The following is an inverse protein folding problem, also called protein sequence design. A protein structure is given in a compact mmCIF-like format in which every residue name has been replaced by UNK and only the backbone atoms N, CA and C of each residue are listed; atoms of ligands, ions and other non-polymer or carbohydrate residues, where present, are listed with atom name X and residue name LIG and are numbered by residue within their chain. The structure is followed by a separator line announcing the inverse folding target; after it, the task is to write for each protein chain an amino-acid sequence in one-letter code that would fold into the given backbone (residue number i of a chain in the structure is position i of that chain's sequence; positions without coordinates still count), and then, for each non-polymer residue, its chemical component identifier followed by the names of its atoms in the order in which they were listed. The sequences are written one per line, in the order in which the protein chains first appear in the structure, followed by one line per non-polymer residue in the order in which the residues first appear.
data_IF_067625420115
#
_entry.id   IF_067625420115
#
_cell.length_a   1.000
_cell.length_b   1.000
_cell.length_c   1.000
_cell.angle_alpha   90.00
_cell.angle_beta   90.00
_cell.angle_gamma   90.00
#
_symmetry.space_group_name_H-M   'P 1'
#
loop_
_entity.id
_entity.type
_entity.pdbx_description
1 polymer ?
#
# COMPACT_ATOMS: atom_id res chain seq x y z
N UNK A 1 22.69 -45.22 34.06
CA UNK A 1 22.04 -45.32 32.82
C UNK A 1 21.23 -44.24 33.09
N UNK A 2 22.13 -43.19 32.09
CA UNK A 2 21.41 -41.43 32.58
C UNK A 2 20.25 -41.42 31.14
N UNK A 3 19.53 -41.23 31.55
CA UNK A 3 18.35 -41.15 30.26
C UNK A 3 18.88 -39.82 29.65
N UNK A 4 18.73 -39.75 28.27
CA UNK A 4 18.82 -38.51 27.82
C UNK A 4 17.38 -37.76 27.53
N UNK A 5 16.88 -36.85 28.39
CA UNK A 5 15.55 -36.56 27.44
C UNK A 5 15.53 -35.77 25.97
N UNK A 6 15.66 -36.30 25.12
CA UNK A 6 15.23 -35.68 23.98
C UNK A 6 14.80 -34.17 24.29
N UNK A 7 15.21 -33.22 23.67
CA UNK A 7 14.80 -31.68 23.71
C UNK A 7 14.33 -31.62 22.84
N UNK A 8 13.14 -31.11 23.36
CA UNK A 8 11.68 -31.07 22.36
C UNK A 8 12.16 -29.84 21.05
N UNK A 9 12.43 -30.48 20.11
CA UNK A 9 12.35 -29.52 18.75
C UNK A 9 11.89 -28.36 18.75
N UNK A 10 10.35 -28.43 19.49
CA UNK A 10 9.64 -27.17 19.24
C UNK A 10 10.22 -25.92 19.87
N UNK A 11 10.88 -26.13 21.25
CA UNK A 11 11.47 -25.34 21.88
C UNK A 11 12.62 -24.82 21.43
N UNK A 12 13.38 -24.55 20.49
CA UNK A 12 14.32 -23.77 20.02
C UNK A 12 14.03 -22.33 20.44
N UNK A 13 14.75 -21.53 20.90
CA UNK A 13 14.51 -19.85 21.14
C UNK A 13 14.56 -19.57 19.70
N UNK A 14 13.55 -18.78 19.11
CA UNK A 14 13.49 -18.44 18.22
C UNK A 14 14.91 -17.58 18.32
N UNK A 15 15.95 -17.64 16.80
CA UNK A 15 16.56 -16.44 16.81
C UNK A 15 15.86 -15.08 16.61
N UNK A 16 16.40 -14.27 17.30
CA UNK A 16 16.00 -13.07 17.76
C UNK A 16 16.37 -12.47 16.44
N UNK A 17 15.66 -12.32 14.91
CA UNK A 17 16.16 -11.43 14.44
C UNK A 17 16.13 -9.92 14.80
N UNK A 18 17.34 -9.40 14.50
CA UNK A 18 17.38 -7.95 14.51
C UNK A 18 16.03 -7.36 13.96
N UNK A 19 14.64 -6.61 14.27
CA UNK A 19 14.00 -5.81 13.92
C UNK A 19 14.76 -4.76 12.91
N UNK A 20 14.58 -4.96 11.83
CA UNK A 20 14.95 -3.97 10.98
C UNK A 20 14.26 -2.55 10.77
N UNK A 21 14.46 -1.78 11.47
CA UNK A 21 13.06 -0.79 11.61
C UNK A 21 14.31 0.84 11.24
N UNK A 22 13.69 1.42 10.24
CA UNK A 22 14.24 2.59 10.05
C UNK A 22 14.44 3.58 11.10
N UNK A 23 15.21 4.62 11.72
CA UNK A 23 15.02 5.34 12.47
C UNK A 23 14.60 6.80 12.41
N UNK A 24 14.66 6.92 11.04
CA UNK A 24 13.76 8.54 10.60
C UNK A 24 12.61 8.33 10.11
N UNK A 25 11.59 8.94 11.00
CA UNK A 25 10.18 9.59 10.60
C UNK A 25 10.43 9.65 8.60
N UNK A 26 9.47 9.22 7.63
CA UNK A 26 9.29 9.74 6.56
C UNK A 26 10.67 9.07 5.93
N UNK A 27 11.72 8.09 6.51
CA UNK A 27 12.63 7.78 5.73
C UNK A 27 12.08 6.49 4.74
N UNK A 28 11.08 5.46 5.38
CA UNK A 28 10.42 4.42 4.48
C UNK A 28 9.00 4.42 4.90
N UNK A 29 8.37 4.22 4.02
CA UNK A 29 6.92 3.49 4.20
C UNK A 29 6.61 2.36 3.68
N UNK A 30 5.98 1.64 4.62
CA UNK A 30 5.25 0.25 3.88
C UNK A 30 4.27 0.29 3.92
N UNK A 31 3.78 -0.08 2.06
CA UNK A 31 2.48 -0.13 2.03
C UNK A 31 2.12 -1.94 1.44
N UNK A 32 0.55 -2.41 2.01
CA UNK A 32 0.22 -3.24 1.81
C UNK A 32 -1.07 -3.72 1.11
N UNK A 33 -1.10 -4.80 0.46
CA UNK A 33 -3.04 -5.31 0.48
C UNK A 33 -3.67 -6.01 0.84
N UNK A 34 -4.65 -5.97 1.15
CA UNK A 34 -5.22 -6.85 1.91
C UNK A 34 -6.84 -7.14 1.24
N UNK A 35 -7.16 -8.25 0.70
CA UNK A 35 -8.28 -8.92 0.13
C UNK A 35 -9.58 -9.20 1.67
N UNK A 36 -10.46 -7.81 1.70
CA UNK A 36 -11.61 -8.17 2.74
C UNK A 36 -12.90 -8.29 1.77
N UNK A 37 -13.50 -9.20 2.94
CA UNK A 37 -14.98 -9.66 2.49
C UNK A 37 -15.76 -9.11 3.04
N UNK A 38 -16.90 -8.33 2.48
CA UNK A 38 -18.13 -7.38 3.17
C UNK A 38 -18.86 -8.60 3.36
N UNK A 39 -20.14 -8.42 4.29
CA UNK A 39 -20.75 -8.89 5.07
C UNK A 39 -22.46 -8.67 4.44
N UNK A 40 -22.25 -8.41 3.17
CA UNK A 40 -23.75 -8.59 2.38
C UNK A 40 -24.13 -9.40 1.64
N UNK A 41 -25.09 -9.19 0.92
CA UNK A 41 -25.81 -10.92 0.82
C UNK A 41 -24.60 -11.82 -0.58
N UNK A 42 -23.91 -10.72 -1.24
CA UNK A 42 -23.00 -11.43 -2.32
C UNK A 42 -21.51 -11.43 -1.78
N UNK A 43 -21.48 -11.46 -0.86
CA UNK A 43 -19.88 -11.43 0.16
C UNK A 43 -19.06 -10.70 -0.77
N UNK A 44 -19.20 -9.41 -0.90
CA UNK A 44 -17.97 -8.39 -2.14
C UNK A 44 -17.45 -8.62 -1.54
N UNK A 45 -16.12 -8.92 -2.46
CA UNK A 45 -14.44 -8.54 -1.98
C UNK A 45 -14.17 -6.90 -2.49
N UNK A 46 -13.60 -6.42 -1.65
CA UNK A 46 -12.80 -4.94 -1.60
C UNK A 46 -11.20 -5.42 -1.27
N UNK A 47 -10.60 -4.33 -2.03
CA UNK A 47 -9.36 -4.25 -1.59
C UNK A 47 -8.77 -3.39 -0.99
N UNK A 48 -8.11 -3.79 0.07
CA UNK A 48 -8.00 -2.46 2.05
C UNK A 48 -5.83 -2.35 1.47
N UNK A 49 -5.73 -0.92 0.84
CA UNK A 49 -4.52 -0.96 1.20
C UNK A 49 -4.64 0.22 2.11
N UNK A 50 -2.95 -0.30 2.95
CA UNK A 50 -2.88 0.47 4.28
C UNK A 50 -1.01 1.16 4.04
N UNK A 51 -0.82 2.05 4.48
CA UNK A 51 0.53 2.54 4.31
C UNK A 51 0.78 3.02 5.93
N UNK A 52 1.78 2.50 6.63
CA UNK A 52 2.55 2.63 7.41
C UNK A 52 4.18 3.36 7.25
N UNK A 53 4.25 4.41 8.10
CA UNK A 53 5.70 4.82 8.15
C UNK A 53 6.38 3.53 9.32
N UNK A 54 7.56 3.22 8.42
CA UNK A 54 8.39 1.96 9.44
C UNK A 54 8.72 2.82 10.94
N UNK A 55 9.70 4.02 11.10
CA UNK A 55 9.92 4.62 12.29
C UNK A 55 9.21 4.60 13.15
N UNK A 56 8.03 5.16 13.40
CA UNK A 56 6.83 6.11 14.33
C UNK A 56 5.45 4.72 14.02
N UNK A 57 5.59 4.01 13.20
CA UNK A 57 4.43 3.10 13.35
C UNK A 57 3.19 3.50 12.87
N UNK A 58 3.45 4.98 12.20
CA UNK A 58 2.18 5.20 12.26
C UNK A 58 1.38 5.15 10.52
N UNK A 59 -0.11 4.95 10.89
CA UNK A 59 -0.75 4.86 9.45
C UNK A 59 -0.82 6.23 8.67
N UNK A 60 -0.42 6.58 7.63
CA UNK A 60 -0.12 7.78 7.30
C UNK A 60 -1.56 7.45 5.88
N UNK A 61 -2.18 6.58 5.59
CA UNK A 61 -2.98 6.55 4.90
C UNK A 61 -3.55 4.47 4.57
N UNK A 62 -4.66 4.34 4.55
CA UNK A 62 -5.67 3.25 5.18
C UNK A 62 -7.06 3.46 4.28
N UNK A 63 -7.37 2.98 3.07
CA UNK A 63 -8.43 3.32 2.42
C UNK A 63 -8.76 2.24 1.13
N UNK A 64 -9.98 1.30 1.42
CA UNK A 64 -10.77 0.74 0.76
C UNK A 64 -11.85 0.70 -0.60
N UNK A 65 -11.01 -0.19 -1.72
CA UNK A 65 -11.68 -0.08 -3.09
C UNK A 65 -12.28 -1.05 -3.64
N UNK A 66 -12.95 -1.03 -4.49
CA UNK A 66 -14.42 -1.98 -5.08
C UNK A 66 -13.23 -3.22 -6.04
N UNK A 67 -12.19 -2.51 -6.44
CA UNK A 67 -11.80 -3.24 -7.56
C UNK A 67 -10.81 -4.36 -7.10
N UNK A 68 -10.04 -5.20 -7.39
CA UNK A 68 -8.72 -6.40 -7.20
C UNK A 68 -7.81 -5.61 -7.06
N UNK A 69 -6.52 -5.85 -6.19
CA UNK A 69 -5.34 -5.27 -5.70
C UNK A 69 -4.88 -4.82 -7.72
N UNK A 70 -4.25 -3.46 -7.54
CA UNK A 70 -3.89 -3.10 -8.97
C UNK A 70 -3.80 -1.43 -8.43
N UNK A 71 -2.25 -1.17 -9.23
CA UNK A 71 -1.10 -0.16 -9.46
C UNK A 71 -1.89 1.18 -9.27
N UNK A 72 -3.61 1.43 -10.06
CA UNK A 72 -3.59 2.57 -9.85
C UNK A 72 -4.57 3.47 -8.46
N UNK A 73 -5.25 2.23 -8.05
CA UNK A 73 -6.07 2.46 -6.60
C UNK A 73 -4.42 3.00 -5.63
N UNK A 74 -3.24 1.93 -5.43
CA UNK A 74 -2.05 2.12 -4.47
C UNK A 74 -1.64 3.07 -4.67
N UNK A 75 -1.14 3.62 -6.31
CA UNK A 75 -1.57 4.83 -5.90
C UNK A 75 -1.90 6.51 -5.67
N UNK A 76 -3.69 5.96 -6.17
CA UNK A 76 -4.03 6.67 -5.32
C UNK A 76 -4.07 7.10 -4.00
N UNK A 77 -3.80 6.17 -2.99
CA UNK A 77 -3.81 5.72 -1.66
C UNK A 77 -2.63 6.77 -1.12
N UNK A 78 -1.69 6.33 -1.78
CA UNK A 78 -0.14 6.99 -2.08
C UNK A 78 0.03 8.36 -2.15
N UNK A 79 -0.96 8.93 -3.18
CA UNK A 79 -0.71 9.95 -3.43
C UNK A 79 -1.90 11.49 -2.24
N UNK A 80 -2.33 10.70 -2.20
CA UNK A 80 -3.98 10.79 -0.68
C UNK A 80 -2.08 11.54 0.21
N UNK A 81 -1.96 10.11 0.69
CA UNK A 81 -0.59 10.52 1.89
C UNK A 81 -0.01 11.09 1.44
N UNK A 82 0.63 11.43 0.33
CA UNK A 82 2.04 12.68 0.50
C UNK A 82 1.16 13.58 0.73
N UNK A 83 0.14 13.90 0.11
CA UNK A 83 -0.25 15.34 0.35
C UNK A 83 -0.60 15.98 1.63
N UNK A 84 -1.09 14.59 2.46
CA UNK A 84 -1.45 14.78 3.67
C UNK A 84 -0.22 14.77 4.77
N UNK A 85 0.79 14.02 4.32
CA UNK A 85 2.00 14.00 5.57
C UNK A 85 3.24 14.06 4.62
N UNK A 86 3.59 14.49 3.50
CA UNK A 86 4.88 14.55 2.87
C UNK A 86 5.37 13.52 2.01
N UNK A 87 6.04 13.27 1.26
CA UNK A 87 7.12 12.24 0.49
C UNK A 87 7.77 11.24 1.56
N UNK A 88 7.80 10.60 1.72
CA UNK A 88 8.92 9.87 2.45
C UNK A 88 10.45 9.52 0.93
N UNK A 89 11.32 9.21 1.54
CA UNK A 89 12.80 8.76 0.63
C UNK A 89 12.36 7.70 -0.06
N UNK A 90 11.44 6.40 0.64
CA UNK A 90 11.42 5.12 0.52
C UNK A 90 9.67 4.63 0.19
N UNK A 91 9.35 3.96 -0.24
CA UNK A 91 8.27 3.02 -0.18
C UNK A 91 8.67 1.24 -0.69
N UNK A 92 8.31 0.67 0.21
CA UNK A 92 8.56 -0.75 0.88
C UNK A 92 7.15 -1.25 0.22
N UNK A 93 6.98 -2.38 -0.39
CA UNK A 93 6.19 -3.35 -0.76
C UNK A 93 6.33 -4.35 -1.15
N UNK A 94 5.37 -5.90 -0.85
CA UNK A 94 5.61 -6.68 -1.52
C UNK A 94 5.55 -6.91 -2.59
N UNK A 95 5.86 -8.20 -3.02
CA UNK A 95 6.16 -8.34 -4.43
C UNK A 95 5.12 -8.52 -5.53
N UNK A 96 3.73 -7.93 -5.23
CA UNK A 96 2.18 -8.44 -5.86
C UNK A 96 3.08 -6.96 -7.12
N UNK A 97 1.91 -7.53 -8.23
CA UNK A 97 2.46 -7.15 -9.57
C UNK A 97 1.84 -5.65 -9.31
N UNK A 98 1.08 -5.16 -8.35
CA UNK A 98 0.39 -3.92 -8.64
C UNK A 98 1.21 -2.71 -8.57
N UNK A 99 2.92 -3.02 -7.45
CA UNK A 99 3.66 -2.35 -6.97
C UNK A 99 4.87 -2.51 -7.78
N UNK A 100 5.23 -4.05 -8.13
CA UNK A 100 6.62 -4.17 -8.52
C UNK A 100 6.51 -5.50 -9.87
N UNK A 101 7.04 -4.91 -10.86
CA UNK A 101 7.42 -5.52 -12.23
C UNK A 101 8.68 -6.34 -11.89
N UNK A 102 9.84 -5.89 -11.62
CA UNK A 102 11.30 -5.79 -11.95
C UNK A 102 11.14 -7.29 -12.13
N UNK A 103 10.65 -8.35 -11.74
CA UNK A 103 10.36 -9.82 -12.31
C UNK A 103 10.68 -9.95 -13.63
N UNK A 104 9.47 -8.72 -13.84
CA UNK A 104 9.43 -8.69 -15.79
C UNK A 104 10.02 -8.47 -16.64
N UNK A 105 11.25 -7.49 -16.49
CA UNK A 105 12.35 -7.01 -16.82
C UNK A 105 12.18 -5.38 -17.22
N UNK A 106 11.02 -4.95 -16.13
CA UNK A 106 10.76 -3.64 -16.18
C UNK A 106 10.39 -3.19 -14.97
N UNK A 107 9.62 -1.83 -15.22
CA UNK A 107 9.34 -0.87 -13.62
C UNK A 107 8.19 -0.78 -14.30
N UNK A 108 6.99 -0.99 -13.22
CA UNK A 108 6.30 -1.02 -12.83
C UNK A 108 5.69 0.23 -13.22
N UNK A 109 4.29 0.98 -13.72
CA UNK A 109 3.96 2.11 -13.61
C UNK A 109 3.84 2.64 -12.41
N UNK A 110 3.44 1.90 -11.12
CA UNK A 110 3.55 2.34 -9.86
C UNK A 110 5.16 2.98 -9.66
N UNK A 111 6.27 2.16 -9.62
CA UNK A 111 7.59 2.62 -9.52
C UNK A 111 7.77 3.60 -10.44
N UNK A 112 8.08 3.60 -11.52
CA UNK A 112 7.94 4.95 -12.40
C UNK A 112 7.38 6.08 -11.92
N UNK A 113 5.76 6.31 -11.46
CA UNK A 113 5.47 7.22 -10.66
C UNK A 113 6.05 7.19 -9.79
N UNK A 114 6.67 6.95 -8.45
CA UNK A 114 7.20 6.72 -7.17
C UNK A 114 8.50 7.79 -7.87
N UNK A 115 9.32 7.26 -8.87
CA UNK A 115 10.84 7.99 -9.47
C UNK A 115 9.94 9.29 -9.42
N UNK A 116 9.46 9.52 -10.51
CA UNK A 116 8.76 10.76 -10.58
C UNK A 116 8.26 12.04 -9.51
N UNK A 117 7.90 11.43 -8.74
CA UNK A 117 7.75 12.02 -7.37
C UNK A 117 9.41 11.78 -6.18
N UNK A 118 10.19 11.67 -6.79
CA UNK A 118 11.33 11.58 -5.49
C UNK A 118 11.51 10.45 -5.11
N UNK A 119 10.58 9.64 -5.08
CA UNK A 119 10.50 8.48 -4.05
C UNK A 119 11.09 6.81 -4.62
N UNK A 120 11.86 6.13 -4.02
CA UNK A 120 12.59 4.94 -4.05
C UNK A 120 11.40 4.06 -3.77
N UNK A 121 11.39 3.17 -5.23
CA UNK A 121 10.59 1.83 -4.99
C UNK A 121 11.23 0.82 -4.06
N UNK A 122 10.96 0.05 -3.22
CA UNK A 122 11.86 -1.14 -2.75
C UNK A 122 10.95 -2.20 -2.30
N UNK A 123 11.47 -3.10 -3.79
CA UNK A 123 10.97 -4.66 -3.30
C UNK A 123 10.60 -5.39 -2.31
N UNK A 124 9.81 -5.89 -1.19
CA UNK A 124 10.48 -7.03 0.13
C UNK A 124 10.77 -8.17 -0.53
N UNK A 125 12.01 -8.43 -0.57
CA UNK A 125 13.00 -9.92 -0.66
C UNK A 125 12.84 -10.78 0.62
N UNK A 126 13.03 -10.23 1.94
CA UNK A 126 12.69 -10.95 3.10
C UNK A 126 11.53 -11.22 3.77
N UNK A 127 11.81 -12.75 4.09
CA UNK A 127 10.83 -13.40 4.96
C UNK A 127 10.34 -12.38 5.92
N UNK A 128 11.21 -11.53 7.11
CA UNK A 128 10.85 -11.02 7.86
C UNK A 128 9.97 -9.66 7.87
N UNK A 129 9.78 -9.37 6.64
CA UNK A 129 8.89 -7.92 6.33
C UNK A 129 7.58 -8.86 6.57
N UNK A 130 6.96 -9.71 5.71
CA UNK A 130 5.95 -10.48 6.17
C UNK A 130 5.20 -10.56 8.00
N UNK A 131 6.31 -11.08 8.41
CA UNK A 131 5.37 -11.09 9.75
C UNK A 131 5.64 -9.61 10.41
N UNK A 132 5.53 -8.47 9.93
CA UNK A 132 5.01 -6.90 10.23
C UNK A 132 3.28 -6.74 9.82
N UNK A 133 3.21 -7.07 8.27
CA UNK A 133 2.30 -7.23 7.94
C UNK A 133 0.94 -7.89 8.43
N UNK A 134 1.26 -9.05 8.85
CA UNK A 134 -0.18 -10.11 9.56
C UNK A 134 0.06 -9.63 10.45
N UNK A 135 0.40 -8.92 11.53
CA UNK A 135 -0.14 -8.35 12.74
C UNK A 135 -0.91 -6.71 12.52
N UNK A 136 -0.54 -6.22 11.50
CA UNK A 136 -1.23 -5.38 11.16
C UNK A 136 -2.42 -5.41 10.52
N UNK A 137 -2.51 -6.78 9.72
CA UNK A 137 -3.86 -6.74 8.94
C UNK A 137 -4.71 -8.14 9.79
N UNK A 138 -4.19 -8.21 10.88
CA UNK A 138 -4.99 -9.28 11.90
C UNK A 138 -5.59 -8.19 12.84
N UNK A 139 -4.88 -6.92 13.19
CA UNK A 139 -5.74 -6.00 14.06
C UNK A 139 -6.69 -5.21 13.19
N UNK A 140 -6.12 -4.85 11.97
CA UNK A 140 -7.35 -4.38 11.27
C UNK A 140 -8.71 -5.09 10.70
N UNK A 141 -8.50 -6.18 10.64
CA UNK A 141 -9.28 -6.99 10.23
C UNK A 141 -10.63 -7.51 11.12
N UNK A 142 -9.42 -7.70 12.32
CA UNK A 142 -10.79 -7.55 13.81
C UNK A 142 -11.26 -6.11 14.21
N UNK A 143 -10.45 -5.60 14.04
CA UNK A 143 -11.60 -3.83 14.00
C UNK A 143 -13.03 -4.12 13.25
N UNK A 144 -12.72 -4.70 11.84
CA UNK A 144 -13.68 -4.14 10.76
C UNK A 144 -14.62 -5.43 11.24
N UNK A 145 -14.21 -6.56 11.69
CA UNK A 145 -15.36 -7.76 12.27
C UNK A 145 -15.98 -7.55 13.27
N UNK A 146 -15.61 -6.44 14.02
CA UNK A 146 -16.59 -5.89 15.20
C UNK A 146 -17.65 -5.54 14.91
N UNK A 147 -17.68 -4.98 13.69
CA UNK A 147 -18.77 -4.18 13.13
C UNK A 147 -18.78 -4.39 11.33
N UNK A 148 -19.09 -5.84 11.55
CA UNK A 148 -19.33 -6.04 9.63
C UNK A 148 -19.64 -5.21 8.91
N UNK A 149 -19.11 -4.81 8.55
CA UNK A 149 -19.50 -3.61 7.03
C UNK A 149 -20.22 -4.25 6.37
N UNK A 150 -21.31 -3.70 5.54
CA UNK A 150 -21.96 -4.29 4.52
C UNK A 150 -21.62 -3.71 2.72
N UNK A 151 -20.75 -2.61 2.99
CA UNK A 151 -20.77 -1.97 2.00
C UNK A 151 -19.10 -0.95 2.36
N UNK A 152 -18.81 -0.77 0.65
CA UNK A 152 -17.84 0.14 0.32
C UNK A 152 -17.59 1.25 1.33
N UNK A 153 -18.61 2.16 1.30
CA UNK A 153 -18.89 3.38 2.08
C UNK A 153 -18.44 2.91 3.58
N UNK A 154 -19.49 1.77 4.27
CA UNK A 154 -19.06 0.92 5.79
C UNK A 154 -17.63 1.50 5.97
N UNK A 155 -17.09 0.03 5.01
CA UNK A 155 -15.72 -0.22 5.27
C UNK A 155 -14.96 1.17 5.53
N UNK A 156 -14.86 2.32 4.57
CA UNK A 156 -13.80 3.19 4.46
C UNK A 156 -14.23 4.00 5.55
N UNK A 157 -15.60 4.03 6.08
CA UNK A 157 -15.82 5.54 7.23
C UNK A 157 -15.30 4.62 8.33
N UNK A 158 -15.67 3.08 8.50
CA UNK A 158 -14.89 2.31 9.61
C UNK A 158 -13.10 2.41 9.35
N UNK A 159 -12.38 2.10 8.70
CA UNK A 159 -11.00 2.67 8.00
C UNK A 159 -10.75 3.94 8.56
N UNK A 160 -11.42 5.15 8.60
CA UNK A 160 -10.89 6.60 8.92
C UNK A 160 -10.90 6.42 10.73
N UNK A 161 -12.02 5.67 11.14
CA UNK A 161 -12.04 5.41 12.70
C UNK A 161 -10.82 4.56 13.22
N UNK A 162 -10.73 3.44 12.56
CA UNK A 162 -9.79 2.54 12.78
C UNK A 162 -8.14 3.00 12.76
N UNK A 163 -7.87 4.01 11.87
CA UNK A 163 -6.71 4.86 11.88
C UNK A 163 -6.62 5.94 13.12
N UNK A 164 -7.33 6.63 13.19
CA UNK A 164 -7.98 7.54 14.66
C UNK A 164 -7.60 7.07 15.82
N UNK A 165 -7.75 5.78 16.14
CA UNK A 165 -8.03 4.88 17.07
C UNK A 165 -6.37 4.37 16.92
N UNK A 166 -6.01 4.04 16.18
CA UNK A 166 -4.86 3.05 15.85
C UNK A 166 -3.38 4.55 16.42
N UNK A 167 -3.91 5.18 15.71
CA UNK A 167 -2.81 6.12 15.65
C UNK A 167 -2.60 6.99 16.84
N UNK A 168 -3.57 7.34 17.50
CA UNK A 168 -4.06 8.37 18.53
C UNK A 168 -3.88 7.41 19.60
N UNK A 169 -4.30 6.42 19.76
CA UNK A 169 -4.74 5.73 21.18
C UNK A 169 -4.15 4.53 21.40
N UNK A 170 -3.82 3.64 20.81
CA UNK A 170 -3.19 2.56 20.46
C UNK A 170 -1.69 2.83 21.40
N UNK A 171 -1.17 2.47 22.35
CA UNK A 171 0.34 2.59 22.47
C UNK A 171 0.94 1.31 22.15
N UNK A 172 1.82 1.66 21.05
CA UNK A 172 2.72 0.41 20.59
C UNK A 172 3.91 0.01 21.08
N UNK A 173 4.05 -1.94 21.18
CA UNK A 173 5.43 -2.51 21.87
C UNK A 173 6.36 -2.27 21.41
N UNK A 174 6.73 -1.65 20.17
CA UNK A 174 7.89 -1.18 19.70
C UNK A 174 8.56 -0.24 19.83
N UNK A 175 7.93 1.60 20.48
CA UNK A 175 7.77 2.37 20.28
C UNK A 175 7.79 3.06 21.63
N UNK A 176 9.03 2.78 22.12
CA UNK A 176 9.43 3.31 23.33
C UNK A 176 10.15 4.89 23.67
N UNK A 177 9.85 5.79 24.25
CA UNK A 177 10.61 6.81 24.93
C UNK A 177 11.20 6.09 26.47
N UNK A 178 12.07 6.33 26.79
CA UNK A 178 12.69 5.47 28.43
C UNK A 178 11.84 4.30 28.42
N UNK A 179 10.87 4.33 29.77
CA UNK A 179 10.24 2.86 29.99
C UNK A 179 8.78 2.91 29.19
N UNK A 180 8.61 3.90 28.68
CA UNK A 180 7.18 4.00 28.60
C UNK A 180 6.69 4.13 27.13
N UNK A 181 5.73 3.02 26.86
CA UNK A 181 5.41 2.91 25.58
C UNK A 181 4.32 4.16 25.14
N UNK A 182 4.89 4.91 24.06
CA UNK A 182 4.19 5.48 23.05
C UNK A 182 3.32 4.86 22.25
N UNK A 183 1.80 6.38 21.60
CA UNK A 183 1.33 6.10 20.61
C UNK A 183 2.11 6.01 19.21
N UNK A 184 1.61 5.79 17.98
CA UNK A 184 2.04 6.03 16.90
C UNK A 184 2.15 7.81 16.49
N UNK A 185 1.34 8.30 17.07
CA UNK A 185 1.17 10.00 16.59
C UNK A 185 1.92 10.28 17.35
N UNK A 186 2.11 9.98 18.57
CA UNK A 186 3.42 10.95 19.27
C UNK A 186 4.72 10.14 18.76
N UNK A 187 5.38 9.08 18.08
CA UNK A 187 6.38 9.22 17.83
C UNK A 187 6.48 9.32 16.62
N UNK A 188 5.00 9.80 15.55
CA UNK A 188 5.89 10.63 14.44
C UNK A 188 6.05 11.80 14.44
N UNK A 189 5.57 12.62 15.60
CA UNK A 189 5.03 14.02 16.03
C UNK A 189 6.84 14.23 16.50
N UNK A 190 7.40 13.53 17.32
CA UNK A 190 8.67 13.42 18.11
C UNK A 190 9.71 12.93 17.75
N UNK A 191 9.51 12.07 16.89
CA UNK A 191 10.87 11.26 16.09
C UNK A 191 11.52 11.84 15.28
N UNK A 192 12.61 12.29 15.35
CA UNK A 192 13.64 13.02 13.65
C UNK A 192 13.26 12.53 12.60
N UNK A 193 12.78 13.47 11.67
CA UNK A 193 12.43 13.31 10.35
C UNK A 193 13.28 13.38 9.53
N UNK A 194 13.37 11.75 8.54
CA UNK A 194 14.09 12.31 7.07
C UNK A 194 13.84 13.32 6.36
N UNK A 195 14.85 14.12 5.70
CA UNK A 195 14.60 15.46 4.74
C UNK A 195 13.61 15.04 3.36
N UNK A 196 12.48 15.18 2.95
CA UNK A 196 11.91 15.10 2.14
C UNK A 196 12.17 14.99 0.32
N UNK A 197 11.88 14.43 -0.27
CA UNK A 197 12.70 14.30 -1.35
C UNK A 197 12.44 15.18 -2.27
N UNK A 198 13.46 15.92 -2.66
CA UNK A 198 13.11 17.04 -3.79
C UNK A 198 13.59 16.96 -4.71
N UNK A 199 13.97 16.03 -5.58
CA UNK A 199 13.94 16.25 -7.06
C UNK A 199 13.34 14.66 -7.60
N UNK A 200 12.72 14.42 -9.06
CA UNK A 200 12.84 13.19 -9.41
C UNK A 200 14.11 12.62 -9.43
N UNK A 201 13.84 10.89 -9.50
CA UNK A 201 14.47 10.37 -9.53
C UNK A 201 14.50 9.90 -10.60
N UNK A 202 15.70 9.50 -11.75
CA UNK A 202 16.16 8.80 -13.29
C UNK A 202 15.48 7.83 -13.00
N UNK A 203 14.11 6.97 -14.22
CA UNK A 203 13.85 5.45 -14.21
C UNK A 203 14.94 4.85 -14.24
N UNK A 204 16.01 5.47 -15.23
CA UNK A 204 17.39 4.18 -15.81
C UNK A 204 18.31 4.52 -14.66
N UNK A 205 17.85 5.19 -13.28
CA UNK A 205 18.86 4.74 -12.67
C UNK A 205 18.19 3.87 -10.86
N UNK A 206 16.77 4.34 -11.16
CA UNK A 206 15.94 3.25 -10.63
C UNK A 206 16.43 2.14 -10.75
N UNK A 207 16.28 1.58 -12.16
CA UNK A 207 16.44 0.13 -12.82
C UNK A 207 17.49 -0.08 -12.65
N UNK A 208 19.10 0.24 -12.91
CA UNK A 208 20.02 0.03 -11.92
C UNK A 208 20.09 -0.27 -11.24
N UNK A 209 19.75 -0.04 -10.70
CA UNK A 209 19.66 -0.33 -8.61
C UNK A 209 18.32 -1.47 -8.67
N UNK A 210 17.43 -2.12 -9.13
CA UNK A 210 16.68 -3.03 -9.04
C UNK A 210 17.70 -4.12 -9.38
N UNK A 211 18.05 -4.03 -10.63
CA UNK A 211 19.06 -4.96 -11.41
C UNK A 211 20.06 -5.62 -10.54
N UNK A 212 20.97 -4.49 -9.73
CA UNK A 212 22.23 -4.92 -8.92
C UNK A 212 21.83 -5.85 -7.84
N UNK A 213 20.49 -5.13 -7.36
CA UNK A 213 19.57 -5.73 -5.86
C UNK A 213 19.60 -7.18 -6.56
N UNK A 214 18.82 -7.57 -7.14
CA UNK A 214 18.13 -8.87 -7.74
C UNK A 214 19.51 -10.10 -7.97
N UNK A 215 20.92 -9.34 -8.67
CA UNK A 215 22.29 -10.32 -9.27
C UNK A 215 22.58 -10.17 -7.58
N UNK A 216 22.74 -9.70 -6.88
CA UNK A 216 23.45 -9.51 -5.62
C UNK A 216 22.42 -10.61 -4.93
N UNK A 217 21.25 -10.98 -4.92
CA UNK A 217 20.42 -11.32 -4.15
C UNK A 217 19.82 -13.14 -4.77
N UNK A 218 19.84 -12.93 -5.75
CA UNK A 218 19.26 -13.82 -6.48
C UNK A 218 20.37 -14.26 -7.70
N UNK A 219 20.65 -14.71 -7.97
CA UNK A 219 22.07 -15.28 -8.96
C UNK A 219 21.67 -16.10 -9.78
N UNK A 220 20.31 -16.91 -9.58
CA UNK A 220 20.02 -17.44 -10.73
C UNK A 220 18.56 -16.66 -11.43
N UNK A 221 18.64 -15.47 -11.19
CA UNK A 221 17.62 -14.24 -12.60
C UNK A 221 18.59 -14.50 -13.65
N UNK A 222 17.39 -15.05 -14.65
CA UNK A 222 17.97 -15.09 -15.94
C UNK A 222 18.19 -13.71 -16.52
N UNK A 223 19.68 -13.76 -17.18
CA UNK A 223 19.94 -12.68 -17.93
C UNK A 223 19.18 -11.58 -18.78
N UNK A 224 18.08 -12.39 -19.40
CA UNK A 224 17.06 -11.88 -20.14
C UNK A 224 16.04 -10.99 -19.54
N UNK A 225 15.92 -10.80 -18.14
CA UNK A 225 15.14 -10.11 -17.49
C UNK A 225 16.07 -8.08 -17.20
N UNK A 226 16.93 -8.48 -17.55
CA UNK A 226 18.14 -7.45 -18.01
C UNK A 226 18.18 -6.68 -19.11
N UNK A 227 17.70 -6.93 -20.37
CA UNK A 227 17.21 -6.23 -21.42
C UNK A 227 16.30 -4.87 -21.18
N UNK A 228 16.37 -4.46 -20.78
CA UNK A 228 16.25 -2.57 -20.09
C UNK A 228 14.98 -2.10 -20.86
N UNK A 229 13.91 -1.37 -20.55
CA UNK A 229 12.45 -0.88 -20.66
C UNK A 229 12.39 -0.40 -21.98
N UNK A 230 13.37 -0.31 -23.00
CA UNK A 230 12.83 0.50 -23.54
C UNK A 230 11.78 -0.36 -24.86
N UNK A 231 11.71 -1.68 -24.65
CA UNK A 231 11.07 -2.47 -25.89
C UNK A 231 9.51 -3.45 -25.46
N UNK A 232 9.40 -3.20 -23.94
CA UNK A 232 8.06 -3.50 -23.09
C UNK A 232 7.17 -2.53 -23.33
N UNK A 233 7.24 -1.08 -23.59
CA UNK A 233 6.17 -0.31 -23.40
C UNK A 233 5.54 -0.30 -24.63
N UNK A 234 6.05 -0.44 -25.55
CA UNK A 234 5.39 -0.27 -27.10
C UNK A 234 4.52 -1.89 -27.39
N UNK A 235 4.12 -2.80 -26.55
CA UNK A 235 3.51 -3.60 -26.87
C UNK A 235 1.99 -4.04 -25.83
N UNK A 236 1.98 -3.19 -24.75
CA UNK A 236 0.91 -2.98 -24.15
C UNK A 236 0.22 -2.30 -24.66
N UNK A 237 0.07 -1.33 -25.53
CA UNK A 237 -0.45 -0.28 -25.60
C UNK A 237 -1.47 -1.04 -26.76
N UNK A 238 -0.91 -1.84 -27.75
CA UNK A 238 -2.05 -2.40 -28.70
C UNK A 238 -2.85 -3.27 -27.90
N UNK A 239 -2.63 -3.56 -26.77
CA UNK A 239 -3.78 -4.82 -26.61
C UNK A 239 -5.46 -4.27 -25.75
N UNK A 240 -5.78 -3.03 -25.73
CA UNK A 240 -6.73 -2.38 -25.45
C UNK A 240 -7.31 -1.80 -26.06
N UNK A 241 -7.00 -1.74 -27.75
CA UNK A 241 -8.11 -1.42 -28.74
C UNK A 241 -8.85 -2.30 -29.36
N UNK A 242 -8.49 -3.53 -29.45
CA UNK A 242 -9.06 -4.23 -30.15
C UNK A 242 -10.51 -5.09 -29.91
N UNK A 243 -10.71 -5.12 -27.76
CA UNK A 243 -12.11 -5.25 -27.21
C UNK A 243 -13.48 -4.32 -27.65
N UNK A 244 -13.06 -3.25 -28.03
CA UNK A 244 -14.21 -2.34 -28.65
C UNK A 244 -14.21 -2.49 -29.69
N UNK A 245 -14.13 -3.24 -30.60
CA UNK A 245 -14.70 -3.35 -32.11
C UNK A 245 -15.75 -3.93 -32.58
N UNK A 246 -16.22 -5.37 -31.46
CA UNK A 246 -17.29 -6.27 -31.61
C UNK A 246 -18.57 -6.54 -30.75
N UNK A 247 -19.37 -5.16 -30.50
CA UNK A 247 -20.31 -4.79 -29.84
C UNK A 247 -20.94 -3.53 -30.76
N UNK A 248 -22.02 -4.24 -31.58
CA UNK A 248 -22.87 -3.42 -32.61
C UNK A 248 -24.11 -3.14 -31.72
N UNK A 249 -24.04 -1.77 -31.39
CA UNK A 249 -25.42 -1.18 -30.41
C UNK A 249 -25.66 0.13 -31.59
N UNK A 250 -27.23 -0.11 -32.16
CA UNK A 250 -27.82 0.63 -33.28
C UNK A 250 -28.12 1.78 -32.23
N UNK A 251 -27.40 2.87 -32.87
CA UNK A 251 -27.74 4.31 -32.44
C UNK A 251 -29.70 3.99 -32.79
N UNK A 252 -30.28 5.08 -31.35
CA UNK A 252 -31.76 5.46 -31.33
C UNK A 252 -31.39 6.72 -30.81
N UNK A 253 -32.04 7.67 -31.30
CA UNK A 253 -32.65 9.11 -31.37
C UNK A 253 -32.45 9.67 -29.76
N UNK A 254 -32.04 10.90 -29.70
CA UNK A 254 -31.89 11.96 -28.36
C UNK A 254 -33.62 12.57 -29.01
N UNK A 255 -34.40 12.53 -27.39
CA UNK A 255 -35.24 13.66 -27.17
C UNK A 255 -34.67 14.72 -26.10
N UNK A 256 -34.94 15.67 -26.66
CA UNK A 256 -34.84 16.93 -26.50
C UNK A 256 -35.46 17.20 -24.94
N UNK A 257 -35.13 17.54 -23.75
CA UNK A 257 -36.20 17.96 -22.76
C UNK A 257 -35.57 18.82 -22.66
N UNK A 258 -36.58 20.45 -22.53
CA UNK A 258 -36.91 21.33 -22.28
C UNK A 258 -36.98 21.86 -20.83
N UNK A 259 -36.15 21.95 -19.94
CA UNK A 259 -36.59 22.71 -18.35
C UNK A 259 -37.68 23.84 -18.81
N UNK A 260 -38.05 23.57 -17.46
CA UNK A 260 -38.83 25.03 -16.88
C UNK A 260 -38.65 25.59 -15.88
N UNK A 261 -38.44 26.63 -15.59
CA UNK A 261 -38.26 27.62 -15.10
C UNK A 261 -39.41 27.44 -13.85
N UNK A 262 -38.94 27.53 -12.61
CA UNK A 262 -39.83 28.09 -11.76
C UNK A 262 -39.03 28.92 -10.97
N UNK A 263 -39.53 30.08 -10.42
CA UNK A 263 -39.24 31.17 -9.53
C UNK A 263 -40.13 30.74 -8.23
N UNK A 264 -39.66 29.98 -7.39
CA UNK A 264 -40.27 30.47 -5.68
C UNK A 264 -39.33 30.83 -4.56
N UNK A 265 -39.80 32.38 -4.42
CA UNK A 265 -39.22 33.16 -2.75
C UNK A 265 -40.58 32.28 -1.87
N UNK A 266 -39.73 32.10 -0.65
CA UNK A 266 -39.89 31.74 0.80
C UNK A 266 -39.19 31.95 1.92
N UNK A 267 -39.57 33.15 2.78
CA UNK A 267 -39.09 33.16 3.81
C UNK A 267 -39.68 32.46 4.79
N UNK A 268 -38.88 31.94 5.60
CA UNK A 268 -39.26 31.94 7.38
C UNK A 268 -37.97 32.25 7.80
N UNK A 269 -38.17 33.52 8.35
CA UNK A 269 -37.27 33.88 9.95
C UNK A 269 -38.42 33.09 11.48
N UNK A 270 -37.27 32.92 12.03
CA UNK A 270 -36.96 32.89 13.46
C UNK A 270 -35.71 31.95 13.79
#
# INVERSE_FOLDING_TARGET
EVGFVDANAGKRPRRSYKRFARDLVGELWQIDGLVYRLFDHAHTHVTIYQIIDDASRFDVGTTAFALPENGTDARAVLAAAFAAYGKPQEILSDNGDAFATYHRGFLSATETWLASQGVLAIAGFAPTTQGKDERSHRTLTQFLDARPPVSLAEVNAYLAEYRQVYNERRRHQSLLVGKMHITPRQAFDTFPKAPPPTHPLDPEQVWARVVAYNQAHNPHAVPEMLNGPAEAATSHEASTDDMAAQQGIPSTDTPTLTVPTTNSTNHWGI
#
